data_IF_806668084185
#
_entry.id   IF_806668084185
#
_cell.length_a   1.000
_cell.length_b   1.000
_cell.length_c   1.000
_cell.angle_alpha   90.00
_cell.angle_beta   90.00
_cell.angle_gamma   90.00
#
_symmetry.space_group_name_H-M   'P 1'
#
loop_
_entity.id
_entity.type
_entity.pdbx_description
1 polymer ?
#
# COMPACT_ATOMS: atom_id res chain seq x y z
N UNK A 1 -8.63 -45.06 -53.64
CA UNK A 1 -9.32 -44.35 -53.71
C UNK A 1 -9.72 -43.09 -52.26
N UNK A 2 -8.33 -41.61 -52.21
CA UNK A 2 -8.42 -40.95 -52.39
C UNK A 2 -9.36 -39.72 -52.60
N UNK A 3 -9.04 -38.61 -51.85
CA UNK A 3 -8.00 -37.69 -51.69
C UNK A 3 -8.70 -36.77 -50.95
N UNK A 4 -7.17 -36.05 -50.45
CA UNK A 4 -6.99 -34.78 -49.96
C UNK A 4 -7.57 -33.64 -50.35
N UNK A 5 -7.99 -32.89 -49.35
CA UNK A 5 -7.01 -31.26 -49.18
C UNK A 5 -7.20 -29.69 -49.78
N UNK A 6 -7.12 -28.88 -49.37
CA UNK A 6 -7.30 -28.18 -47.67
C UNK A 6 -7.70 -26.60 -48.05
N UNK A 7 -7.86 -25.50 -47.00
CA UNK A 7 -7.89 -24.55 -46.73
C UNK A 7 -7.65 -23.78 -45.45
N UNK A 8 -6.44 -24.07 -44.56
CA UNK A 8 -5.46 -22.58 -44.79
C UNK A 8 -6.40 -21.19 -44.56
N UNK A 9 -6.24 -21.43 -43.54
CA UNK A 9 -6.62 -19.73 -42.78
C UNK A 9 -5.30 -19.73 -42.03
N UNK A 10 -3.73 -19.19 -42.39
CA UNK A 10 -2.58 -18.91 -42.10
C UNK A 10 -2.49 -17.41 -41.80
N UNK A 11 -2.28 -17.32 -39.99
CA UNK A 11 -1.62 -15.89 -39.84
C UNK A 11 -0.36 -16.31 -38.77
N UNK A 12 -0.13 -17.45 -38.89
CA UNK A 12 0.84 -18.10 -37.65
C UNK A 12 2.69 -17.77 -38.71
N UNK A 13 2.87 -16.76 -38.39
CA UNK A 13 4.02 -16.58 -39.09
C UNK A 13 5.33 -15.85 -37.87
N UNK A 14 6.62 -15.80 -37.91
CA UNK A 14 7.09 -17.12 -37.95
C UNK A 14 8.30 -16.97 -37.17
N UNK A 15 9.34 -18.12 -36.30
CA UNK A 15 10.47 -18.07 -36.72
C UNK A 15 11.78 -16.98 -35.97
N UNK A 16 12.04 -16.72 -35.03
CA UNK A 16 13.39 -17.41 -34.61
C UNK A 16 14.71 -16.70 -34.67
N UNK A 17 15.13 -15.49 -34.02
CA UNK A 17 16.84 -15.78 -33.90
C UNK A 17 16.98 -15.72 -32.30
N UNK A 18 17.45 -17.28 -31.90
CA UNK A 18 17.75 -17.22 -30.61
C UNK A 18 19.28 -16.74 -30.38
N UNK A 19 19.62 -15.68 -29.12
CA UNK A 19 20.65 -16.04 -28.38
C UNK A 19 21.27 -16.91 -27.42
N UNK A 20 21.48 -17.98 -27.36
CA UNK A 20 21.97 -19.66 -26.77
C UNK A 20 22.38 -19.37 -25.28
N UNK A 21 21.59 -19.33 -24.18
CA UNK A 21 22.26 -19.94 -22.98
C UNK A 21 21.51 -18.59 -22.15
N UNK A 22 20.71 -19.30 -21.01
CA UNK A 22 20.43 -19.05 -19.82
C UNK A 22 19.36 -18.06 -18.80
N UNK A 23 18.29 -18.35 -19.33
CA UNK A 23 17.19 -18.85 -18.20
C UNK A 23 15.68 -19.11 -19.09
N UNK A 24 14.86 -20.07 -19.13
CA UNK A 24 13.65 -20.22 -19.22
C UNK A 24 13.24 -19.45 -18.08
N UNK A 25 12.81 -18.01 -18.69
CA UNK A 25 11.92 -16.93 -18.24
C UNK A 25 10.56 -18.22 -17.92
N UNK A 26 9.98 -18.86 -16.86
CA UNK A 26 9.08 -19.00 -16.66
C UNK A 26 7.64 -18.50 -17.38
N UNK A 27 7.31 -18.92 -17.97
CA UNK A 27 5.75 -18.56 -18.25
C UNK A 27 5.27 -18.02 -16.62
N UNK A 28 5.28 -16.45 -17.37
CA UNK A 28 5.10 -15.62 -15.87
C UNK A 28 3.56 -15.89 -16.27
N UNK A 29 2.59 -16.45 -15.56
CA UNK A 29 1.13 -16.43 -15.50
C UNK A 29 0.63 -14.99 -15.17
N UNK A 30 -0.09 -14.37 -15.46
CA UNK A 30 0.06 -12.98 -15.67
C UNK A 30 -0.62 -12.35 -14.48
N UNK A 31 0.62 -11.75 -13.47
CA UNK A 31 0.36 -11.68 -12.23
C UNK A 31 -0.62 -10.41 -11.66
N UNK A 32 -1.40 -10.87 -10.95
CA UNK A 32 -2.37 -9.92 -10.47
C UNK A 32 -1.92 -8.70 -9.60
N UNK A 33 -1.07 -7.82 -9.98
CA UNK A 33 -0.17 -6.54 -10.10
C UNK A 33 -1.42 -5.57 -9.66
N UNK A 34 -1.19 -4.67 -8.47
CA UNK A 34 -2.24 -3.86 -8.19
C UNK A 34 -1.14 -2.41 -8.25
N UNK A 35 -1.82 -1.33 -8.31
CA UNK A 35 -1.76 0.14 -7.89
C UNK A 35 -2.09 0.58 -6.72
N UNK A 36 -1.84 0.97 -6.16
CA UNK A 36 -2.07 1.68 -4.45
C UNK A 36 -1.12 3.26 -4.66
N UNK A 37 -1.80 4.11 -4.44
CA UNK A 37 -1.87 5.35 -4.06
C UNK A 37 -2.14 5.65 -2.56
N UNK A 38 -0.74 5.75 -1.76
CA UNK A 38 -0.62 5.77 -0.70
C UNK A 38 -0.84 7.52 -0.35
N UNK A 39 -1.88 8.45 -0.32
CA UNK A 39 -1.55 9.52 0.10
C UNK A 39 -1.53 10.10 1.19
N UNK A 40 -1.07 11.44 1.84
CA UNK A 40 -1.18 11.94 3.09
C UNK A 40 -2.71 11.51 3.59
N UNK A 41 -3.40 11.97 3.07
CA UNK A 41 -5.07 12.14 3.63
C UNK A 41 -5.77 10.69 3.03
N UNK A 42 -5.78 10.53 1.87
CA UNK A 42 -6.53 9.32 1.53
C UNK A 42 -5.60 8.91 0.77
N UNK A 43 -6.06 7.30 0.28
CA UNK A 43 -5.32 6.01 0.40
C UNK A 43 -6.46 5.42 -1.27
N UNK A 44 -5.99 4.89 -1.83
CA UNK A 44 -7.23 4.03 -2.79
C UNK A 44 -5.65 2.69 -3.80
N UNK A 45 -6.73 1.80 -4.15
CA UNK A 45 -5.83 0.65 -5.16
C UNK A 45 -6.75 0.49 -6.23
N UNK A 46 -5.81 0.35 -7.08
CA UNK A 46 -6.21 0.21 -8.66
C UNK A 46 -6.26 -1.24 -8.83
N UNK A 47 -6.79 -1.73 -9.94
CA UNK A 47 -6.51 -3.09 -10.67
C UNK A 47 -6.01 -2.41 -12.26
N UNK A 48 -5.14 -3.06 -13.15
CA UNK A 48 -4.49 -2.90 -14.02
C UNK A 48 -4.63 -3.92 -14.98
N UNK A 49 -5.27 -4.58 -15.38
CA UNK A 49 -5.61 -5.48 -15.99
C UNK A 49 -4.94 -5.38 -17.41
N UNK A 50 -4.19 -6.07 -18.10
CA UNK A 50 -3.62 -6.62 -19.59
C UNK A 50 -4.62 -5.73 -20.45
N UNK A 51 -4.95 -5.39 -21.18
CA UNK A 51 -5.52 -4.58 -22.18
C UNK A 51 -7.16 -4.23 -21.92
N UNK A 52 -6.58 -3.50 -20.38
CA UNK A 52 -7.64 -2.98 -20.41
C UNK A 52 -7.87 -1.69 -19.30
N UNK A 53 -8.62 -1.03 -19.31
CA UNK A 53 -7.92 0.27 -18.58
C UNK A 53 -8.00 -0.11 -17.10
N UNK A 54 -7.31 0.66 -16.20
CA UNK A 54 -6.95 0.78 -15.03
C UNK A 54 -8.46 1.25 -14.27
N UNK A 55 -8.67 0.43 -13.10
CA UNK A 55 -10.37 0.86 -11.98
C UNK A 55 -9.76 0.65 -10.59
N UNK A 56 -10.30 1.59 -9.87
CA UNK A 56 -10.88 1.86 -8.48
C UNK A 56 -11.26 0.83 -8.12
N UNK A 57 -10.35 -0.13 -6.81
CA UNK A 57 -11.56 -0.80 -6.22
C UNK A 57 -12.31 -0.07 -4.60
N UNK A 58 -13.60 -0.19 -4.57
CA UNK A 58 -14.13 0.45 -3.28
C UNK A 58 -14.02 -0.53 -2.39
N UNK A 59 -14.72 -0.45 -1.12
CA UNK A 59 -14.94 -0.87 -0.16
C UNK A 59 -16.26 -1.34 0.03
N UNK A 60 -16.51 -2.30 0.86
CA UNK A 60 -18.08 -2.94 0.91
C UNK A 60 -19.22 -1.67 0.90
N UNK A 61 -19.07 -0.29 0.61
CA UNK A 61 -20.03 0.78 1.20
C UNK A 61 -19.77 1.77 0.20
N UNK A 62 -19.07 0.95 -1.15
CA UNK A 62 -19.23 1.79 -2.55
C UNK A 62 -18.17 2.78 -2.70
N UNK A 63 -17.75 2.84 -1.28
CA UNK A 63 -15.99 4.07 -0.81
C UNK A 63 -14.69 4.60 -1.62
N UNK A 64 -14.59 4.66 -2.42
CA UNK A 64 -13.24 3.97 -3.54
C UNK A 64 -12.22 5.27 -2.95
N UNK A 65 -12.11 5.83 -2.35
CA UNK A 65 -11.08 6.20 -0.75
C UNK A 65 -10.87 5.50 0.83
N UNK A 66 -9.47 5.06 1.04
CA UNK A 66 -9.11 4.88 1.98
C UNK A 66 -8.94 6.27 3.09
N UNK A 67 -9.07 6.94 4.29
CA UNK A 67 -8.90 7.87 4.92
C UNK A 67 -7.60 7.19 5.47
N UNK A 68 -6.57 8.00 4.89
CA UNK A 68 -5.29 7.77 5.52
C UNK A 68 -5.01 7.33 6.99
N UNK A 69 -5.52 7.11 7.83
CA UNK A 69 -5.98 7.13 9.83
C UNK A 69 -5.83 5.96 9.82
N UNK A 70 -5.12 5.82 11.10
CA UNK A 70 -5.25 4.53 11.97
C UNK A 70 -5.36 4.86 13.09
N UNK A 71 -5.83 4.12 13.90
CA UNK A 71 -6.89 4.11 15.17
C UNK A 71 -6.12 2.92 15.92
N UNK A 72 -4.92 3.38 17.32
CA UNK A 72 -5.11 2.33 18.18
C UNK A 72 -5.54 2.30 19.50
N UNK A 73 -6.86 2.63 19.19
CA UNK A 73 -7.90 2.72 20.60
C UNK A 73 -8.19 1.73 21.11
N UNK A 74 -7.57 1.00 21.83
CA UNK A 74 -8.09 -0.67 22.98
C UNK A 74 -7.19 -1.71 21.59
N UNK A 75 -7.77 -2.88 21.90
CA UNK A 75 -6.65 -4.17 21.57
C UNK A 75 -6.55 -4.33 20.38
N UNK A 76 -7.75 -3.31 18.94
CA UNK A 76 -7.63 -3.66 17.53
C UNK A 76 -6.92 -2.32 17.21
N UNK A 77 -6.47 -2.66 16.29
CA UNK A 77 -5.90 -1.87 15.02
C UNK A 77 -6.90 -1.35 14.18
N UNK A 78 -7.54 -0.26 13.89
CA UNK A 78 -8.62 0.27 13.47
C UNK A 78 -8.32 0.89 12.08
N UNK A 79 -8.55 1.49 10.69
CA UNK A 79 -8.24 1.81 9.66
C UNK A 79 -9.28 2.80 8.75
N UNK A 80 -9.06 4.00 8.67
CA UNK A 80 -10.00 4.05 7.63
C UNK A 80 -10.74 5.18 8.37
N UNK A 81 -12.04 5.33 7.82
CA UNK A 81 -13.23 6.05 8.32
C UNK A 81 -13.51 5.56 9.51
N UNK A 82 -13.77 4.42 10.15
CA UNK A 82 -14.24 4.27 11.55
C UNK A 82 -12.66 4.65 12.67
N UNK A 83 -11.58 5.16 12.08
CA UNK A 83 -10.65 5.40 12.60
C UNK A 83 -10.53 6.99 13.02
N UNK A 84 -11.22 7.91 11.61
CA UNK A 84 -11.02 8.88 11.44
C UNK A 84 -12.74 9.27 12.74
N UNK A 85 -13.70 8.53 13.09
CA UNK A 85 -14.67 9.03 13.92
C UNK A 85 -13.83 9.00 15.54
N UNK A 86 -13.12 7.99 15.83
CA UNK A 86 -12.48 8.12 16.92
C UNK A 86 -11.42 9.49 17.44
N UNK A 87 -11.01 10.28 16.46
CA UNK A 87 -10.07 10.97 16.00
C UNK A 87 -10.22 12.37 17.23
N UNK A 88 -11.40 12.69 17.54
CA UNK A 88 -11.57 13.85 18.67
C UNK A 88 -11.21 13.42 19.86
N UNK A 89 -11.55 12.23 20.24
CA UNK A 89 -11.71 11.83 21.40
C UNK A 89 -10.33 11.10 22.07
N UNK A 90 -9.88 10.56 20.80
CA UNK A 90 -8.48 9.54 21.17
C UNK A 90 -7.38 10.49 20.41
N UNK A 91 -7.30 11.60 20.23
CA UNK A 91 -5.99 12.26 19.56
C UNK A 91 -4.76 11.52 19.83
N UNK A 92 -4.32 11.10 21.03
CA UNK A 92 -2.83 11.01 21.08
C UNK A 92 -2.89 9.29 20.68
N UNK A 93 -3.83 8.46 20.31
CA UNK A 93 -4.39 6.99 20.04
C UNK A 93 -4.77 7.28 18.20
N UNK A 94 -5.20 7.98 17.90
CA UNK A 94 -5.28 7.81 16.33
C UNK A 94 -4.19 8.86 15.91
N UNK A 95 -3.54 8.29 14.58
CA UNK A 95 -2.58 8.71 13.68
C UNK A 95 -3.43 8.94 12.49
N UNK A 96 -3.09 10.35 11.82
CA UNK A 96 -3.18 10.83 10.62
C UNK A 96 -1.84 11.61 10.22
N UNK A 97 -2.13 11.67 8.81
CA UNK A 97 -0.88 12.53 8.32
C UNK A 97 0.55 11.54 8.28
N UNK A 98 0.68 10.59 8.54
CA UNK A 98 1.58 9.62 9.00
C UNK A 98 2.91 9.97 7.89
N UNK A 99 2.61 10.11 6.54
CA UNK A 99 3.62 10.37 5.55
C UNK A 99 4.52 11.51 5.39
N UNK A 100 3.93 12.36 6.66
CA UNK A 100 4.93 13.46 7.03
C UNK A 100 5.81 13.42 8.05
N UNK A 101 5.91 12.26 8.14
CA UNK A 101 6.81 11.67 9.58
C UNK A 101 7.94 11.11 8.70
N UNK A 102 7.42 10.25 7.27
CA UNK A 102 8.58 9.17 6.69
C UNK A 102 10.15 9.86 6.41
N UNK A 103 10.85 8.90 6.68
CA UNK A 103 11.83 9.29 6.59
C UNK A 103 12.83 10.55 7.14
N UNK A 104 11.85 10.99 7.94
CA UNK A 104 12.75 12.05 8.78
C UNK A 104 12.77 11.81 10.22
N UNK A 105 14.28 12.71 11.01
CA UNK A 105 14.44 12.22 12.63
C UNK A 105 13.78 13.35 13.46
N UNK A 106 13.96 12.95 14.48
CA UNK A 106 12.76 14.00 15.58
C UNK A 106 13.62 15.21 15.34
N UNK A 107 14.43 15.80 14.78
CA UNK A 107 14.77 16.94 14.66
C UNK A 107 14.34 17.68 13.61
N UNK A 108 13.88 17.02 12.31
CA UNK A 108 12.67 17.51 11.05
C UNK A 108 11.53 17.43 10.96
N UNK A 109 10.91 17.61 12.33
CA UNK A 109 9.76 17.45 12.42
C UNK A 109 9.43 18.85 13.15
N UNK A 110 9.18 20.00 12.14
CA UNK A 110 8.80 21.43 12.32
C UNK A 110 7.39 21.74 12.41
N UNK A 111 6.31 20.53 12.54
CA UNK A 111 5.13 21.54 12.13
C UNK A 111 3.88 20.68 13.30
N UNK A 112 2.87 21.24 13.58
CA UNK A 112 1.76 21.43 14.80
C UNK A 112 1.20 19.57 14.41
N UNK A 113 1.33 18.89 15.73
CA UNK A 113 0.58 17.55 15.67
C UNK A 113 0.31 17.13 16.74
N UNK A 114 -0.84 16.00 17.39
CA UNK A 114 -1.00 15.75 18.84
C UNK A 114 -0.30 14.95 19.45
N UNK A 115 0.60 14.27 18.08
CA UNK A 115 1.37 12.74 19.09
C UNK A 115 3.06 13.14 19.81
N UNK A 116 3.45 12.26 20.71
CA UNK A 116 4.84 12.09 20.95
C UNK A 116 5.43 11.56 20.43
N UNK A 117 6.56 12.18 19.95
CA UNK A 117 7.61 11.12 18.93
C UNK A 117 8.66 11.36 20.00
N UNK A 118 9.60 10.35 19.58
CA UNK A 118 10.31 9.82 20.45
C UNK A 118 11.54 9.36 19.11
N UNK A 119 12.97 8.98 19.51
CA UNK A 119 13.79 8.31 18.73
C UNK A 119 14.10 7.17 19.48
N UNK A 120 15.14 6.13 18.93
CA UNK A 120 15.72 5.16 19.78
C UNK A 120 17.35 5.43 19.98
N UNK A 121 17.73 6.76 20.00
CA UNK A 121 19.33 6.97 20.07
C UNK A 121 19.58 7.67 18.78
N UNK A 122 21.27 6.43 19.25
CA UNK A 122 22.28 6.49 17.90
C UNK A 122 21.68 5.90 16.54
N UNK A 123 20.90 6.43 15.42
CA UNK A 123 20.51 5.48 14.77
C UNK A 123 19.42 6.61 14.11
N UNK A 124 18.70 6.81 15.12
CA UNK A 124 17.59 8.31 14.69
C UNK A 124 16.10 8.00 13.94
N UNK A 125 15.51 6.42 14.46
CA UNK A 125 14.52 6.00 13.78
C UNK A 125 13.36 6.89 14.46
N UNK A 126 12.63 7.69 13.61
CA UNK A 126 11.06 8.58 14.24
C UNK A 126 10.49 6.95 14.46
N UNK A 127 9.51 7.20 16.18
CA UNK A 127 8.90 6.76 16.78
C UNK A 127 7.65 7.46 17.34
N UNK A 128 6.64 7.20 16.96
CA UNK A 128 5.13 7.58 17.72
C UNK A 128 4.79 6.77 18.79
N UNK A 129 4.78 7.17 20.17
CA UNK A 129 4.38 7.13 21.54
C UNK A 129 2.89 6.94 21.29
N UNK A 130 1.95 6.28 20.97
CA UNK A 130 0.54 5.87 20.77
C UNK A 130 -0.07 6.17 22.62
N UNK A 131 -0.69 7.03 22.72
CA UNK A 131 -1.60 7.01 24.01
C UNK A 131 -0.88 7.69 24.94
N UNK A 132 0.59 8.10 24.41
CA UNK A 132 1.53 9.00 25.12
C UNK A 132 1.16 10.70 25.20
N UNK A 133 0.90 11.14 25.73
CA UNK A 133 0.21 12.61 26.04
C UNK A 133 1.84 13.32 26.88
N UNK A 134 2.00 14.60 26.40
CA UNK A 134 3.75 14.75 26.68
C UNK A 134 4.47 14.32 27.19
N UNK A 135 4.51 12.67 26.91
CA UNK A 135 5.81 11.63 27.22
C UNK A 135 5.26 10.69 28.14
N UNK A 136 4.19 11.00 29.05
CA UNK A 136 3.77 10.26 30.28
C UNK A 136 2.37 9.35 29.75
N UNK A 137 2.58 8.09 29.85
CA UNK A 137 1.40 7.29 29.80
C UNK A 137 1.64 6.37 28.37
N UNK A 138 2.81 5.80 27.64
CA UNK A 138 2.68 5.16 26.25
C UNK A 138 1.89 3.82 26.59
N UNK A 139 1.51 3.35 25.76
CA UNK A 139 0.41 1.82 25.77
C UNK A 139 1.47 1.53 24.72
N UNK A 140 1.81 2.20 23.42
CA UNK A 140 2.02 1.15 22.35
C UNK A 140 3.30 2.33 21.88
N UNK A 141 4.31 1.71 21.12
CA UNK A 141 5.05 2.88 20.12
C UNK A 141 5.48 1.86 18.62
N UNK A 142 5.13 2.89 17.75
CA UNK A 142 5.03 2.78 16.19
C UNK A 142 6.10 3.40 15.32
N UNK A 143 6.39 2.98 14.40
CA UNK A 143 7.01 3.51 13.05
C UNK A 143 6.28 4.51 12.67
N UNK A 144 6.37 5.47 11.68
CA UNK A 144 6.01 5.97 10.57
C UNK A 144 5.82 5.13 9.15
N UNK A 145 6.41 3.74 9.44
CA UNK A 145 6.00 2.97 8.21
C UNK A 145 5.14 1.38 8.65
N UNK A 146 5.29 1.18 9.91
CA UNK A 146 4.54 0.02 10.90
C UNK A 146 2.92 1.20 10.15
N UNK A 147 2.84 2.18 10.51
CA UNK A 147 0.92 3.20 10.74
C UNK A 147 0.73 3.03 9.00
N UNK A 148 1.97 3.26 8.00
CA UNK A 148 1.93 2.93 6.88
C UNK A 148 1.22 1.99 6.40
N UNK A 149 2.21 0.81 6.96
CA UNK A 149 2.13 -0.41 6.75
C UNK A 149 0.21 -1.15 6.84
N UNK A 150 -0.14 -0.50 8.45
CA UNK A 150 -1.53 -0.48 8.53
C UNK A 150 -2.61 -0.21 7.55
N UNK A 151 -2.52 0.74 6.47
CA UNK A 151 -2.66 0.91 5.91
C UNK A 151 -3.29 0.40 4.25
N UNK A 152 -1.81 -0.10 4.09
CA UNK A 152 -1.70 -1.21 2.84
C UNK A 152 -2.29 -2.32 3.09
N UNK A 153 -2.49 -2.85 4.29
CA UNK A 153 -2.68 -4.34 4.37
C UNK A 153 -4.73 -4.03 4.47
N UNK A 154 -5.00 -3.13 4.49
CA UNK A 154 -6.20 -2.63 4.43
C UNK A 154 -6.81 -2.59 2.58
N UNK A 155 -5.69 -1.77 1.63
CA UNK A 155 -5.94 -1.83 0.58
C UNK A 155 -5.73 -2.79 -0.37
N UNK A 156 -4.37 -3.94 0.50
CA UNK A 156 -4.10 -5.50 -0.16
C UNK A 156 -5.47 -6.46 0.02
N UNK A 157 -6.28 -5.93 1.13
CA UNK A 157 -7.14 -7.02 2.10
C UNK A 157 -8.69 -6.51 0.60
N UNK A 158 -8.63 -5.31 0.72
CA UNK A 158 -9.43 -5.42 -0.29
C UNK A 158 -8.87 -5.86 -1.67
N UNK A 159 -8.01 -5.45 -2.41
CA UNK A 159 -7.63 -6.39 -3.84
C UNK A 159 -8.06 -7.87 -3.78
N UNK A 160 -7.42 -8.42 -2.41
CA UNK A 160 -7.47 -9.69 -2.85
C UNK A 160 -8.93 -10.30 -2.68
N UNK A 161 -9.97 -9.35 -2.11
CA UNK A 161 -11.09 -9.98 -1.59
C UNK A 161 -11.91 -9.95 -3.54
N UNK A 162 -11.30 -8.44 -4.20
CA UNK A 162 -12.21 -8.54 -5.46
C UNK A 162 -11.37 -9.93 -6.51
N UNK A 163 -10.51 -10.20 -6.42
CA UNK A 163 -9.41 -10.71 -7.21
C UNK A 163 -9.69 -12.68 -6.81
N UNK A 164 -10.52 -12.89 -5.84
CA UNK A 164 -10.53 -13.75 -5.15
C UNK A 164 -9.51 -15.01 -4.55
N UNK A 165 -8.16 -13.88 -4.38
CA UNK A 165 -6.70 -14.60 -3.71
C UNK A 165 -5.89 -13.48 -3.95
N UNK A 166 -4.89 -14.38 -3.43
CA UNK A 166 -3.65 -13.62 -2.87
C UNK A 166 -3.04 -12.82 -4.39
N UNK A 167 -2.54 -11.45 -3.75
CA UNK A 167 -1.86 -10.39 -5.01
C UNK A 167 -0.62 -11.22 -5.34
N UNK A 168 0.40 -10.88 -6.38
CA UNK A 168 1.51 -11.27 -6.75
C UNK A 168 2.12 -10.14 -6.68
N UNK A 169 2.21 -8.60 -6.69
CA UNK A 169 2.69 -7.55 -6.49
C UNK A 169 2.06 -6.53 -6.25
N UNK A 170 2.64 -4.81 -5.63
CA UNK A 170 2.14 -3.69 -5.94
C UNK A 170 3.10 -2.85 -6.20
N UNK A 171 2.43 -1.66 -7.15
CA UNK A 171 3.33 -0.56 -6.80
C UNK A 171 2.73 0.25 -6.57
N UNK A 172 3.27 1.08 -5.58
CA UNK A 172 3.18 2.09 -4.37
C UNK A 172 4.04 3.17 -5.50
N UNK A 173 2.66 4.53 -5.32
CA UNK A 173 3.27 5.80 -5.12
C UNK A 173 3.97 5.97 -4.10
N UNK A 174 5.03 6.82 -4.12
CA UNK A 174 5.68 8.28 -3.00
C UNK A 174 5.69 9.14 -4.25
N UNK A 175 6.03 9.96 -3.02
CA UNK A 175 5.76 11.94 -3.37
C UNK A 175 7.51 11.87 -4.00
N UNK A 176 7.01 12.76 -5.27
CA UNK A 176 8.41 12.78 -6.10
C UNK A 176 9.74 13.55 -5.26
N UNK A 177 10.06 14.00 -3.74
CA UNK A 177 10.80 14.15 -2.94
C UNK A 177 11.31 12.95 -2.10
N UNK A 178 10.32 12.35 -2.10
CA UNK A 178 11.14 11.09 -1.56
C UNK A 178 12.72 10.49 -1.06
N UNK A 179 13.33 11.03 -0.36
CA UNK A 179 14.76 10.62 -0.40
C UNK A 179 15.40 8.76 -0.14
N UNK A 180 16.29 8.17 -0.51
CA UNK A 180 16.68 6.89 0.01
C UNK A 180 17.14 6.27 1.32
N UNK A 181 16.77 7.60 2.12
CA UNK A 181 16.96 7.67 3.73
C UNK A 181 16.98 6.02 4.51
#
# INVERSE_FOLDING_TARGET
MSNENPSIHDTGALFQIAEPEEKRARERRPGFGIGIDLGTTHSLVALAPQGAAPRILADAEDRPLLPSVVSYVGDEVVVGYDAMDAREEHPAEVISSVKRFMGRGLADVDFHHPYHLADDGEGGVLRIDVGGVGGVGRERRVTPVEVSAEILKVLRLRAEAELGGPIDGAVITVPAYFDDA
#
